data_IF_792179397037
#
_entry.id   IF_792179397037
#
_cell.length_a   1.000
_cell.length_b   1.000
_cell.length_c   1.000
_cell.angle_alpha   90.00
_cell.angle_beta   90.00
_cell.angle_gamma   90.00
#
_symmetry.space_group_name_H-M   'P 1'
#
loop_
_entity.id
_entity.type
_entity.pdbx_description
1 polymer ?
#
# COMPACT_ATOMS: atom_id res chain seq x y z
N UNK A 1 -21.11 48.54 -18.33
CA UNK A 1 -21.04 47.66 -17.28
C UNK A 1 -21.63 46.39 -16.38
N UNK A 2 -23.18 46.95 -16.54
CA UNK A 2 -24.07 45.71 -15.56
C UNK A 2 -24.07 44.69 -16.42
N UNK A 3 -24.04 44.47 -17.81
CA UNK A 3 -24.53 43.43 -18.82
C UNK A 3 -23.11 42.23 -18.45
N UNK A 4 -21.76 42.97 -18.55
CA UNK A 4 -20.37 42.55 -18.39
C UNK A 4 -20.23 41.48 -16.75
N UNK A 5 -20.79 42.48 -15.85
CA UNK A 5 -20.93 41.95 -14.58
C UNK A 5 -22.13 40.77 -14.27
N UNK A 6 -22.90 40.62 -14.96
CA UNK A 6 -24.10 39.35 -15.33
C UNK A 6 -23.28 38.21 -15.82
N UNK A 7 -22.62 38.49 -17.34
CA UNK A 7 -22.09 37.11 -17.49
C UNK A 7 -21.10 36.91 -16.67
N UNK A 8 -19.89 37.30 -16.28
CA UNK A 8 -19.43 37.20 -15.28
C UNK A 8 -19.62 36.18 -14.21
N UNK A 9 -21.04 36.73 -13.33
CA UNK A 9 -21.70 35.99 -11.90
C UNK A 9 -21.85 34.87 -12.73
N UNK A 10 -22.72 34.65 -13.93
CA UNK A 10 -23.02 33.35 -14.60
C UNK A 10 -22.00 32.83 -15.21
N UNK A 11 -20.88 33.19 -15.53
CA UNK A 11 -20.00 32.19 -15.65
C UNK A 11 -19.33 31.45 -14.11
N UNK A 12 -19.04 32.51 -13.30
CA UNK A 12 -18.34 31.81 -12.09
C UNK A 12 -19.52 31.07 -11.10
N UNK A 13 -20.84 31.17 -11.49
CA UNK A 13 -21.73 30.11 -11.41
C UNK A 13 -21.76 28.74 -11.96
N UNK A 14 -21.53 29.00 -13.07
CA UNK A 14 -21.11 27.40 -13.77
C UNK A 14 -19.69 26.51 -13.60
N UNK A 15 -19.09 27.46 -13.29
CA UNK A 15 -17.28 26.91 -12.62
C UNK A 15 -17.79 26.71 -11.13
N UNK A 16 -18.44 27.23 -10.66
CA UNK A 16 -18.93 26.48 -9.45
C UNK A 16 -19.47 25.37 -9.68
N UNK A 17 -20.28 25.31 -9.98
CA UNK A 17 -21.39 23.74 -10.55
C UNK A 17 -20.21 22.88 -11.12
N UNK A 18 -19.39 23.53 -11.82
CA UNK A 18 -18.69 22.04 -12.58
C UNK A 18 -17.62 21.29 -11.71
N UNK A 19 -17.29 22.37 -10.79
CA UNK A 19 -15.73 22.18 -9.62
C UNK A 19 -16.66 21.16 -8.51
N UNK A 20 -17.53 21.33 -7.91
CA UNK A 20 -18.47 20.38 -7.45
C UNK A 20 -19.00 18.98 -8.14
N UNK A 21 -19.35 19.22 -9.34
CA UNK A 21 -19.59 17.91 -10.22
C UNK A 21 -18.20 16.92 -10.14
N UNK A 22 -16.75 17.99 -10.64
CA UNK A 22 -15.75 17.05 -10.49
C UNK A 22 -15.37 16.43 -9.04
N UNK A 23 -16.20 16.88 -8.21
CA UNK A 23 -15.41 16.43 -6.37
C UNK A 23 -16.69 15.23 -6.23
N UNK A 24 -17.44 15.60 -6.46
CA UNK A 24 -18.89 13.95 -6.80
C UNK A 24 -18.15 13.43 -7.76
N UNK A 25 -17.51 13.21 -8.91
CA UNK A 25 -16.70 11.95 -9.71
C UNK A 25 -15.15 11.80 -9.44
N UNK A 26 -14.49 12.31 -8.93
CA UNK A 26 -13.80 11.69 -8.48
C UNK A 26 -13.14 10.44 -7.72
N UNK A 27 -14.09 10.31 -6.86
CA UNK A 27 -14.19 8.65 -5.96
C UNK A 27 -14.98 7.78 -7.54
N UNK A 28 -14.88 7.77 -8.70
CA UNK A 28 -15.33 6.79 -9.93
C UNK A 28 -13.95 7.22 -10.85
N UNK A 29 -13.12 8.20 -10.74
CA UNK A 29 -12.08 8.07 -11.24
C UNK A 29 -11.10 7.29 -10.85
N UNK A 30 -11.12 7.11 -9.20
CA UNK A 30 -10.07 5.83 -8.71
C UNK A 30 -10.76 4.54 -9.11
N UNK A 31 -11.76 4.71 -10.04
CA UNK A 31 -12.13 3.26 -10.41
C UNK A 31 -11.16 3.09 -12.05
N UNK A 32 -10.14 4.12 -12.41
CA UNK A 32 -9.80 4.26 -13.67
C UNK A 32 -8.16 3.65 -13.20
N UNK A 33 -7.91 3.87 -11.89
CA UNK A 33 -6.70 3.93 -11.30
C UNK A 33 -6.23 2.29 -11.12
N UNK A 34 -5.06 2.37 -11.07
CA UNK A 34 -4.74 0.40 -10.88
C UNK A 34 -4.35 0.49 -9.60
N UNK A 35 -5.10 -0.04 -8.53
CA UNK A 35 -4.91 -0.57 -7.37
C UNK A 35 -4.86 -2.25 -7.37
N UNK A 36 -3.84 -3.43 -8.16
CA UNK A 36 -3.16 -3.95 -8.08
C UNK A 36 -4.10 -4.47 -9.29
N UNK A 37 -3.73 -6.06 -9.71
CA UNK A 37 -4.03 -7.14 -11.14
C UNK A 37 -5.54 -7.14 -10.32
N UNK A 38 -5.57 -7.59 -9.36
CA UNK A 38 -7.64 -7.63 -8.90
C UNK A 38 -7.82 -6.50 -8.12
N UNK A 39 -7.22 -5.12 -8.16
CA UNK A 39 -8.04 -4.22 -7.58
C UNK A 39 -7.90 -4.02 -6.21
N UNK A 40 -7.06 -4.97 -5.62
CA UNK A 40 -7.05 -5.53 -4.04
C UNK A 40 -6.76 -4.55 -3.28
N UNK A 41 -6.42 -3.50 -3.92
CA UNK A 41 -5.42 -2.47 -2.78
C UNK A 41 -6.84 -1.13 -2.88
N UNK A 42 -7.44 -1.45 -3.65
CA UNK A 42 -8.44 -0.35 -3.76
C UNK A 42 -9.44 0.15 -2.40
N UNK A 43 -9.18 -0.93 -1.39
CA UNK A 43 -9.99 -1.00 0.24
C UNK A 43 -8.91 0.61 0.95
N UNK A 44 -7.86 0.46 0.85
CA UNK A 44 -6.83 1.89 0.88
C UNK A 44 -6.98 2.81 0.61
N UNK A 45 -7.61 3.03 -0.62
CA UNK A 45 -7.65 4.38 -1.37
C UNK A 45 -8.85 5.67 -0.65
N UNK A 46 -7.94 6.61 -0.58
CA UNK A 46 -8.96 7.17 0.50
C UNK A 46 -8.72 7.56 2.28
N UNK A 47 -8.03 6.55 2.16
CA UNK A 47 -7.33 6.33 3.78
C UNK A 47 -6.26 6.25 4.39
N UNK A 48 -5.97 7.48 5.32
CA UNK A 48 -5.00 7.56 5.88
C UNK A 48 -4.52 6.64 7.23
N UNK A 49 -3.41 6.05 7.48
CA UNK A 49 -3.15 4.95 8.43
C UNK A 49 -1.58 5.76 9.05
N UNK A 50 -1.47 6.36 10.44
CA UNK A 50 -0.79 7.35 11.25
C UNK A 50 0.15 5.92 11.67
N UNK A 51 1.07 5.96 12.64
CA UNK A 51 1.62 5.93 13.50
C UNK A 51 2.84 6.22 13.91
N UNK A 52 3.31 5.89 15.17
CA UNK A 52 4.79 7.11 15.81
C UNK A 52 6.02 5.90 16.26
N UNK A 53 6.83 6.48 15.54
CA UNK A 53 8.30 5.57 15.75
C UNK A 53 8.81 6.15 16.47
N UNK A 54 8.89 6.79 17.55
CA UNK A 54 9.40 7.25 18.22
C UNK A 54 11.22 8.11 18.04
N UNK A 55 11.55 9.23 17.53
CA UNK A 55 10.55 10.33 17.86
C UNK A 55 9.57 10.90 17.44
N UNK A 56 9.12 10.39 15.91
CA UNK A 56 8.60 10.70 14.93
C UNK A 56 6.95 10.59 14.43
N UNK A 57 5.83 11.08 14.61
CA UNK A 57 4.78 10.47 13.53
C UNK A 57 4.94 10.52 12.48
N UNK A 58 4.09 9.47 12.10
CA UNK A 58 4.45 9.03 10.44
C UNK A 58 2.59 9.30 10.07
N UNK A 59 2.12 9.48 8.76
CA UNK A 59 1.08 9.43 8.42
C UNK A 59 1.28 8.77 7.02
N UNK A 60 0.59 8.10 6.74
CA UNK A 60 0.56 7.44 5.32
C UNK A 60 -0.83 7.17 4.57
N UNK A 61 -0.96 7.79 3.29
CA UNK A 61 -2.06 7.87 2.40
C UNK A 61 -1.71 7.19 0.89
N UNK A 62 -2.30 5.76 1.27
CA UNK A 62 -2.11 5.27 0.16
C UNK A 62 -2.44 5.74 -1.28
N UNK A 63 -1.59 5.92 -2.32
CA UNK A 63 -1.90 6.57 -3.49
C UNK A 63 -2.43 8.35 -3.81
N UNK A 64 -1.79 8.70 -2.07
CA UNK A 64 -2.17 10.13 -2.23
C UNK A 64 -0.78 10.90 -1.70
N UNK A 65 -0.26 10.29 -0.27
CA UNK A 65 0.92 10.85 0.12
C UNK A 65 1.55 10.26 1.45
N UNK A 66 2.76 10.59 1.71
CA UNK A 66 3.21 10.10 3.03
C UNK A 66 4.33 11.52 3.75
N UNK A 67 3.88 11.44 4.89
CA UNK A 67 4.56 12.31 5.92
C UNK A 67 4.94 12.04 7.40
N UNK A 68 5.49 12.83 7.62
CA UNK A 68 6.33 12.84 9.09
C UNK A 68 6.02 14.20 9.61
N UNK A 69 5.24 14.02 10.82
CA UNK A 69 5.12 15.19 11.83
C UNK A 69 4.79 16.20 10.91
N UNK A 70 4.06 16.29 10.02
CA UNK A 70 2.89 17.24 8.76
C UNK A 70 4.31 17.41 7.69
N UNK A 71 5.46 16.89 7.53
CA UNK A 71 6.35 17.11 6.89
C UNK A 71 6.11 16.62 5.38
N UNK A 72 5.97 16.66 4.22
CA UNK A 72 5.83 15.53 3.03
C UNK A 72 7.01 14.91 2.44
N UNK A 73 7.26 13.59 2.72
CA UNK A 73 8.11 12.46 2.57
C UNK A 73 7.98 12.47 0.98
N UNK A 74 6.46 12.70 0.48
CA UNK A 74 6.36 12.65 -1.06
C UNK A 74 5.00 12.08 -1.44
N UNK A 75 5.22 12.49 -2.22
CA UNK A 75 3.35 12.09 -3.33
C UNK A 75 3.68 11.16 -4.29
N UNK A 76 2.26 10.15 -4.20
CA UNK A 76 2.35 8.85 -4.55
C UNK A 76 3.15 8.93 -6.09
N UNK A 77 3.79 8.23 -6.63
CA UNK A 77 5.06 8.50 -7.62
C UNK A 77 4.79 7.57 -8.61
N UNK A 78 4.09 5.95 -8.04
CA UNK A 78 3.89 4.71 -8.91
C UNK A 78 3.97 3.27 -7.88
N UNK A 79 3.47 2.66 -8.39
CA UNK A 79 3.22 1.52 -7.95
C UNK A 79 4.43 0.58 -8.56
N UNK A 80 5.44 -0.30 -7.77
CA UNK A 80 6.01 -1.80 -8.35
C UNK A 80 5.53 -3.16 -7.92
N UNK A 81 5.21 -3.83 -8.77
CA UNK A 81 4.31 -5.03 -8.46
C UNK A 81 5.35 -5.86 -7.48
N UNK A 82 5.39 -7.03 -6.91
CA UNK A 82 6.48 -7.83 -5.99
C UNK A 82 6.85 -8.65 -7.46
N UNK A 83 8.29 -8.70 -7.30
CA UNK A 83 8.55 -9.59 -8.69
C UNK A 83 8.22 -11.20 -8.25
N UNK A 84 6.94 -11.55 -9.73
CA UNK A 84 7.10 -13.19 -9.04
C UNK A 84 8.67 -13.65 -10.20
N UNK A 85 9.25 -14.33 -8.91
CA UNK A 85 9.99 -15.38 -9.55
C UNK A 85 9.70 -16.14 -10.85
N UNK A 86 10.31 -16.21 -11.36
CA UNK A 86 10.13 -17.61 -12.62
C UNK A 86 10.33 -18.42 -12.04
N UNK A 87 9.59 -19.42 -11.91
CA UNK A 87 9.52 -21.33 -11.91
C UNK A 87 10.95 -21.76 -12.22
N UNK A 88 11.77 -21.93 -10.96
CA UNK A 88 12.69 -22.70 -10.84
C UNK A 88 12.94 -24.36 -10.83
N UNK A 89 13.45 -24.96 -11.74
CA UNK A 89 13.55 -26.56 -11.49
C UNK A 89 14.52 -26.55 -10.86
N UNK A 90 15.12 -27.24 -9.41
CA UNK A 90 15.88 -27.65 -8.71
C UNK A 90 16.73 -28.66 -9.51
N UNK A 91 17.78 -28.98 -9.27
CA UNK A 91 18.64 -29.89 -9.95
C UNK A 91 18.32 -31.22 -9.69
N UNK A 92 17.33 -31.62 -8.40
CA UNK A 92 16.43 -32.74 -8.52
C UNK A 92 15.79 -33.31 -9.39
N UNK A 93 15.15 -32.07 -10.10
CA UNK A 93 14.11 -32.02 -10.56
C UNK A 93 12.74 -31.78 -9.92
N UNK A 94 12.39 -30.88 -8.56
CA UNK A 94 11.55 -30.44 -7.82
C UNK A 94 11.31 -29.26 -8.53
N UNK A 95 10.20 -28.65 -9.61
CA UNK A 95 9.73 -27.29 -9.83
C UNK A 95 9.48 -26.58 -8.15
N UNK A 96 10.25 -25.78 -8.46
CA UNK A 96 9.61 -24.88 -7.46
C UNK A 96 8.34 -23.63 -8.25
N UNK A 97 7.24 -23.90 -7.80
CA UNK A 97 6.46 -22.92 -8.62
C UNK A 97 6.61 -21.68 -8.85
N UNK A 98 6.36 -20.81 -9.97
CA UNK A 98 5.78 -19.36 -9.91
C UNK A 98 5.58 -18.79 -8.43
N UNK A 99 6.86 -18.56 -7.71
CA UNK A 99 6.88 -17.70 -6.31
C UNK A 99 6.64 -16.42 -6.82
N UNK A 100 5.67 -15.60 -6.02
CA UNK A 100 5.98 -14.29 -5.86
C UNK A 100 6.81 -14.30 -4.38
N UNK A 101 7.41 -12.88 -4.25
CA UNK A 101 8.47 -13.05 -2.93
C UNK A 101 7.97 -13.72 -2.17
N UNK A 102 8.23 -14.45 -0.95
CA UNK A 102 6.69 -14.45 0.47
C UNK A 102 6.43 -13.58 0.85
N UNK A 103 7.31 -12.51 1.13
CA UNK A 103 7.48 -11.53 2.00
C UNK A 103 6.87 -10.09 0.92
N UNK A 104 6.88 -9.98 -0.48
CA UNK A 104 6.46 -9.13 -0.96
C UNK A 104 5.17 -8.50 -1.56
N UNK A 105 4.80 -7.82 -1.24
CA UNK A 105 3.17 -7.39 -1.15
C UNK A 105 3.27 -5.89 -2.90
N UNK A 106 4.35 -5.39 -2.90
CA UNK A 106 4.59 -5.26 -3.99
C UNK A 106 5.31 -4.08 -3.43
N UNK A 107 5.52 -2.33 -3.65
CA UNK A 107 5.77 -1.16 -3.45
C UNK A 107 5.94 0.25 -3.74
N UNK A 108 4.64 0.81 -3.08
CA UNK A 108 4.57 2.12 -3.67
C UNK A 108 5.55 3.22 -3.28
N UNK A 109 5.81 3.91 -4.40
CA UNK A 109 7.19 4.90 -4.33
C UNK A 109 6.27 6.45 -4.01
N UNK A 110 6.71 7.45 -3.61
CA UNK A 110 6.71 8.60 -3.10
C UNK A 110 7.89 9.53 -3.42
N UNK A 111 7.53 10.94 -4.11
CA UNK A 111 8.46 11.16 -4.65
C UNK A 111 8.46 12.85 -4.45
N UNK A 112 8.75 13.96 -4.76
CA UNK A 112 8.47 15.27 -4.28
C UNK A 112 8.09 16.09 -3.33
N UNK A 113 8.78 15.19 -2.33
CA UNK A 113 8.34 15.51 -0.77
C UNK A 113 9.11 17.36 -0.97
N UNK A 114 9.06 18.20 0.77
CA UNK A 114 9.57 18.53 1.03
C UNK A 114 11.36 18.95 0.87
N UNK A 115 11.42 19.94 0.49
CA UNK A 115 12.96 19.80 0.56
C UNK A 115 13.96 19.93 1.81
N UNK A 116 14.60 19.02 1.93
CA UNK A 116 15.39 18.38 3.27
C UNK A 116 17.26 18.72 1.97
N UNK A 117 18.35 19.96 2.60
CA UNK A 117 19.32 20.64 1.96
C UNK A 117 19.24 20.80 0.29
N UNK A 118 18.50 21.15 0.15
CA UNK A 118 18.10 21.24 -1.09
C UNK A 118 17.78 19.78 -2.45
N UNK A 119 17.37 18.98 -1.77
CA UNK A 119 16.95 17.82 -2.30
C UNK A 119 15.65 17.17 -1.98
N UNK A 120 14.69 17.37 -2.55
CA UNK A 120 13.24 16.66 -2.20
C UNK A 120 13.27 15.58 -1.65
N UNK A 121 12.39 15.21 -0.29
CA UNK A 121 12.67 13.67 0.44
C UNK A 121 11.50 12.80 -0.89
N UNK A 122 11.91 11.36 -0.42
CA UNK A 122 11.42 10.41 -1.38
C UNK A 122 11.46 9.45 -0.27
N UNK A 123 10.40 8.62 -0.52
CA UNK A 123 10.04 7.26 0.51
C UNK A 123 9.72 6.35 -0.53
N UNK A 124 9.98 5.09 -0.10
CA UNK A 124 9.47 3.78 -0.82
C UNK A 124 8.72 2.94 0.48
N UNK A 125 7.63 2.70 0.32
CA UNK A 125 6.61 1.69 1.38
C UNK A 125 6.71 0.70 0.35
N UNK A 126 6.78 -0.97 1.42
CA UNK A 126 6.93 -1.74 1.30
C UNK A 126 5.24 -2.50 1.69
N UNK A 127 5.04 -3.05 0.68
CA UNK A 127 3.75 -3.70 1.45
C UNK A 127 4.12 -5.53 1.77
N UNK A 128 3.13 -5.68 3.21
CA UNK A 128 3.51 -7.11 3.50
C UNK A 128 2.36 -7.66 3.92
N UNK A 129 2.38 -9.08 3.85
CA UNK A 129 1.22 -10.01 4.16
C UNK A 129 0.73 -9.58 5.72
N UNK A 130 -0.20 -9.46 6.46
CA UNK A 130 -0.79 -8.52 7.65
C UNK A 130 -1.94 -8.92 7.40
N UNK A 131 -2.14 -9.35 9.31
CA UNK A 131 -4.06 -8.89 9.53
C UNK A 131 -4.68 -7.84 9.91
N UNK A 132 -3.98 -6.63 9.72
CA UNK A 132 -4.66 -5.26 9.66
C UNK A 132 -3.68 -4.21 8.70
N UNK A 133 -5.02 -3.25 8.31
CA UNK A 133 -4.00 -2.62 7.23
C UNK A 133 -3.01 -1.53 8.33
N UNK A 134 -1.80 -1.65 8.81
CA UNK A 134 -1.17 -0.55 9.77
C UNK A 134 0.17 -0.79 8.77
N UNK A 135 1.01 0.61 9.39
CA UNK A 135 1.89 1.43 9.21
C UNK A 135 3.72 0.65 10.34
N UNK A 136 3.75 -0.29 9.92
CA UNK A 136 4.80 -0.81 10.99
C UNK A 136 6.21 -0.75 11.15
N UNK A 137 6.60 0.01 10.15
CA UNK A 137 7.72 0.16 10.44
C UNK A 137 8.50 1.60 9.58
N UNK A 138 9.09 2.73 9.43
CA UNK A 138 9.67 3.45 9.18
C UNK A 138 10.87 3.68 9.19
N UNK A 139 12.05 3.57 8.65
CA UNK A 139 13.34 4.07 8.32
C UNK A 139 13.91 5.07 7.35
N UNK A 140 14.91 6.17 8.06
CA UNK A 140 15.56 7.09 7.24
C UNK A 140 17.03 6.13 6.95
N UNK A 141 17.35 5.38 5.68
CA UNK A 141 18.67 4.85 5.58
C UNK A 141 19.61 5.70 4.93
N UNK A 142 18.88 6.76 4.27
CA UNK A 142 19.79 7.76 4.13
C UNK A 142 19.14 8.72 3.70
N UNK A 143 19.91 10.14 4.34
CA UNK A 143 19.11 11.32 4.46
C UNK A 143 18.47 11.96 3.59
N UNK A 144 17.40 12.13 3.99
CA UNK A 144 16.06 12.43 3.24
C UNK A 144 15.08 11.43 2.05
N UNK A 145 15.57 9.88 2.57
CA UNK A 145 15.23 8.90 1.81
C UNK A 145 14.67 7.76 2.77
N UNK A 146 13.39 7.56 2.78
CA UNK A 146 12.48 7.15 3.68
C UNK A 146 12.42 5.34 3.18
N UNK A 147 12.18 4.68 4.06
CA UNK A 147 11.54 2.60 3.92
C UNK A 147 11.03 2.88 4.45
N UNK A 148 9.39 2.16 4.37
CA UNK A 148 8.42 1.67 5.22
C UNK A 148 7.83 0.94 5.14
N UNK A 149 7.56 0.07 5.92
CA UNK A 149 6.68 -1.68 5.76
C UNK A 149 5.26 -0.69 6.36
N UNK A 150 4.20 -0.97 5.45
CA UNK A 150 2.82 -1.00 5.95
C UNK A 150 2.07 -2.95 5.50
N UNK A 151 1.74 -2.97 6.46
CA UNK A 151 0.67 -4.19 6.48
C UNK A 151 -0.21 -4.41 5.82
N UNK A 152 -0.96 -5.51 5.46
CA UNK A 152 -2.61 -5.19 5.03
C UNK A 152 -2.60 -6.61 4.62
N UNK A 153 -3.94 -7.42 4.84
CA UNK A 153 -4.30 -8.43 4.60
C UNK A 153 -4.70 -8.31 3.07
N UNK A 154 -4.63 -7.50 2.49
CA UNK A 154 -4.73 -7.06 0.49
C UNK A 154 -3.78 -7.93 -0.19
N UNK A 155 -2.41 -8.00 0.13
CA UNK A 155 -0.87 -8.23 -0.77
C UNK A 155 -1.32 -9.42 0.02
N UNK A 156 -2.08 -10.48 0.86
CA UNK A 156 -1.67 -11.79 1.32
C UNK A 156 -2.24 -12.58 0.41
N UNK A 157 -1.26 -13.64 -0.54
CA UNK A 157 -1.63 -14.93 -1.52
C UNK A 157 -1.55 -15.99 -0.42
N UNK A 158 -2.28 -17.16 -1.13
CA UNK A 158 -2.78 -18.52 -0.58
C UNK A 158 -0.99 -18.98 -0.28
N UNK A 159 -0.11 -18.41 -0.79
CA UNK A 159 1.35 -18.80 -0.75
C UNK A 159 1.76 -18.75 0.61
N UNK A 160 2.14 -17.39 0.28
CA UNK A 160 2.32 -16.55 2.04
C UNK A 160 1.64 -16.84 2.68
N UNK A 161 -0.05 -17.19 3.21
CA UNK A 161 -0.88 -17.91 4.25
C UNK A 161 -0.24 -19.10 4.29
N UNK A 162 -0.02 -19.92 3.61
CA UNK A 162 0.46 -21.20 4.00
C UNK A 162 2.07 -21.44 4.74
N UNK A 163 2.61 -20.63 4.04
CA UNK A 163 3.83 -20.67 4.76
C UNK A 163 4.05 -20.07 6.13
N UNK A 164 2.57 -19.26 6.35
CA UNK A 164 2.75 -18.65 7.66
C UNK A 164 2.13 -19.47 8.65
N UNK A 165 1.04 -20.23 8.12
CA UNK A 165 0.37 -21.72 8.70
C UNK A 165 1.17 -22.83 8.89
N UNK A 166 2.26 -22.90 8.34
CA UNK A 166 3.36 -23.97 8.24
C UNK A 166 4.36 -23.44 9.49
N UNK A 167 4.71 -22.09 9.50
CA UNK A 167 5.80 -21.65 10.33
C UNK A 167 4.56 -21.28 11.89
N UNK A 168 3.66 -21.44 11.84
CA UNK A 168 3.09 -20.85 12.97
C UNK A 168 2.88 -22.91 13.84
N UNK A 169 2.28 -23.35 13.17
CA UNK A 169 2.25 -24.93 13.19
C UNK A 169 3.45 -25.43 14.06
N UNK A 170 4.70 -25.27 13.33
CA UNK A 170 5.75 -25.54 13.58
C UNK A 170 6.05 -25.37 15.11
N UNK A 171 5.89 -23.75 15.30
CA UNK A 171 6.08 -22.96 16.76
C UNK A 171 5.06 -23.59 17.71
N UNK A 172 3.93 -23.80 17.52
CA UNK A 172 3.14 -24.53 18.16
C UNK A 172 3.61 -25.66 18.88
N UNK A 173 4.12 -26.55 17.90
CA UNK A 173 4.91 -27.59 17.95
C UNK A 173 6.03 -27.94 18.90
N UNK A 174 6.53 -27.01 18.70
CA UNK A 174 8.11 -26.54 19.17
C UNK A 174 7.70 -26.56 21.02
N UNK A 175 6.83 -25.62 20.81
CA UNK A 175 6.29 -25.35 22.18
C UNK A 175 5.24 -26.16 23.09
N UNK A 176 4.95 -27.05 22.68
CA UNK A 176 4.00 -28.07 22.66
C UNK A 176 2.19 -27.72 23.32
N UNK A 177 2.24 -26.71 22.07
CA UNK A 177 0.16 -25.88 22.23
C UNK A 177 0.09 -26.70 21.33
N UNK A 178 -1.23 -27.13 21.69
CA UNK A 178 -2.30 -27.44 20.68
C UNK A 178 -2.63 -26.09 19.14
N UNK A 179 -2.49 -26.89 18.25
CA UNK A 179 -2.75 -25.61 16.97
C UNK A 179 -3.94 -26.30 16.18
N UNK A 180 -4.63 -25.52 15.84
CA UNK A 180 -5.79 -26.35 14.74
C UNK A 180 -6.06 -25.18 13.73
N UNK A 181 -5.83 -25.03 12.94
CA UNK A 181 -6.33 -24.15 11.57
C UNK A 181 -7.90 -23.94 11.60
N UNK A 182 -8.73 -23.34 11.23
CA UNK A 182 -10.23 -22.97 10.92
C UNK A 182 -10.76 -24.31 9.36
N UNK A 183 -11.78 -24.43 9.71
CA UNK A 183 -12.17 -25.36 8.71
C UNK A 183 -12.30 -24.45 7.36
N UNK A 184 -12.25 -22.90 7.18
CA UNK A 184 -11.89 -22.09 6.37
C UNK A 184 -10.76 -22.25 6.01
N UNK A 185 -9.70 -22.07 6.77
CA UNK A 185 -8.42 -22.12 6.28
C UNK A 185 -7.93 -23.11 5.79
N UNK A 186 -8.26 -24.32 6.22
CA UNK A 186 -7.94 -25.63 5.82
C UNK A 186 -8.37 -25.71 4.44
N UNK A 187 -9.93 -24.99 3.93
CA UNK A 187 -10.11 -25.35 3.02
C UNK A 187 -9.75 -24.46 1.87
N UNK A 188 -8.99 -23.23 2.01
CA UNK A 188 -8.92 -22.24 1.33
C UNK A 188 -7.18 -22.68 1.15
N UNK A 189 -6.18 -23.12 1.97
CA UNK A 189 -4.77 -23.81 1.51
C UNK A 189 -5.04 -24.95 0.92
N UNK A 190 -6.29 -25.98 0.76
CA UNK A 190 -5.79 -27.39 0.57
C UNK A 190 -5.26 -28.17 1.36
N UNK A 191 -5.73 -27.78 2.73
CA UNK A 191 -4.92 -29.23 3.44
C UNK A 191 -6.24 -29.94 3.86
#
# INVERSE_FOLDING_TARGET
ADAARAALAELEAKRAAATKTLEEVEPLFALEADFGPAQELFSLHGRCFSASFPPFKYSLCPYSGFTQDGRALGKYAGWTPARTRAATVGADGSTAPHGVDPDGGGVMSFDNGEPCDGTPRRAAVHFECGETDALVGVAEPQMCVYEATFQTPSVCSTGGLRAQHEALAAAAAAAGLPYAPSDALKKLLGL
#
